data_IF_949635815027
#
_entry.id   IF_949635815027
#
_cell.length_a   1.000
_cell.length_b   1.000
_cell.length_c   1.000
_cell.angle_alpha   90.00
_cell.angle_beta   90.00
_cell.angle_gamma   90.00
#
_symmetry.space_group_name_H-M   'P 1'
#
loop_
_entity.id
_entity.type
_entity.pdbx_description
1 polymer ?
#
# COMPACT_ATOMS: atom_id res chain seq x y z
N UNK A 1 16.52 3.46 114.21
CA UNK A 1 17.01 3.06 113.42
C UNK A 1 16.05 2.67 111.86
N UNK A 2 14.62 2.27 112.09
CA UNK A 2 13.55 1.78 111.47
C UNK A 2 13.18 2.52 110.40
N UNK A 3 13.14 4.18 111.10
CA UNK A 3 12.64 5.24 109.67
C UNK A 3 13.34 5.78 108.60
N UNK A 4 14.95 5.03 108.26
CA UNK A 4 15.54 5.43 107.11
C UNK A 4 15.49 4.29 106.57
N UNK A 5 15.11 2.86 106.81
CA UNK A 5 15.14 1.53 105.71
C UNK A 5 14.13 1.79 105.36
N UNK A 6 12.78 2.83 105.71
CA UNK A 6 11.49 2.80 105.06
C UNK A 6 11.53 3.82 103.81
N UNK A 7 12.23 4.81 104.44
CA UNK A 7 12.65 5.86 102.99
C UNK A 7 13.21 5.48 101.85
N UNK A 8 14.19 4.92 101.70
CA UNK A 8 15.50 3.89 100.62
C UNK A 8 14.16 3.07 99.87
N UNK A 9 13.37 2.47 101.02
CA UNK A 9 12.48 1.07 100.07
C UNK A 9 11.68 2.01 99.18
N UNK A 10 10.86 2.84 99.57
CA UNK A 10 10.12 3.30 98.77
C UNK A 10 10.61 4.64 97.87
N UNK A 11 12.00 4.81 98.04
CA UNK A 11 12.54 5.29 96.63
C UNK A 11 13.01 4.68 95.44
N UNK A 12 13.35 3.20 96.03
CA UNK A 12 13.75 2.53 95.13
C UNK A 12 12.33 1.61 94.11
N UNK A 13 11.68 2.02 94.82
CA UNK A 13 10.02 1.36 93.89
C UNK A 13 9.67 2.53 93.67
N UNK A 14 9.84 3.83 93.77
CA UNK A 14 9.50 4.94 92.99
C UNK A 14 10.50 5.07 91.32
N UNK A 15 11.71 4.17 91.59
CA UNK A 15 12.73 4.62 90.71
C UNK A 15 12.85 3.24 89.44
N UNK A 16 11.98 2.24 90.01
CA UNK A 16 11.61 1.29 89.32
C UNK A 16 10.45 0.81 88.43
N UNK A 17 9.31 2.24 89.19
CA UNK A 17 8.58 2.18 88.41
C UNK A 17 8.32 3.41 87.59
N UNK A 18 9.72 4.00 87.63
CA UNK A 18 9.71 4.79 86.24
C UNK A 18 10.92 4.42 85.17
N UNK A 19 11.75 3.61 85.83
CA UNK A 19 12.55 2.74 84.93
C UNK A 19 11.61 1.77 83.77
N UNK A 20 10.57 1.14 84.35
CA UNK A 20 9.81 0.63 83.77
C UNK A 20 8.33 1.19 82.79
N UNK A 21 7.99 2.43 83.45
CA UNK A 21 7.54 2.84 82.73
C UNK A 21 8.13 3.91 81.21
N UNK A 22 9.39 3.89 81.77
CA UNK A 22 10.57 4.36 80.49
C UNK A 22 10.65 3.35 79.43
N UNK A 23 11.18 2.05 79.80
CA UNK A 23 11.04 0.64 79.36
C UNK A 23 9.87 0.41 78.00
N UNK A 24 8.82 0.79 78.66
CA UNK A 24 7.84 0.50 77.78
C UNK A 24 7.37 1.37 76.97
N UNK A 25 7.46 3.19 77.53
CA UNK A 25 7.44 4.06 75.97
C UNK A 25 8.39 3.64 74.99
N UNK A 26 10.09 3.22 75.39
CA UNK A 26 10.76 3.32 73.79
C UNK A 26 10.25 1.73 73.75
N UNK A 27 9.67 0.81 74.02
CA UNK A 27 9.03 -0.38 73.58
C UNK A 27 7.86 0.43 72.60
N UNK A 28 7.10 0.92 72.93
CA UNK A 28 5.90 1.51 71.86
C UNK A 28 6.77 2.28 71.21
N UNK A 29 7.62 3.15 70.85
CA UNK A 29 8.12 3.76 70.09
C UNK A 29 8.61 2.83 68.91
N UNK A 30 9.46 1.83 69.19
CA UNK A 30 10.28 1.08 68.52
C UNK A 30 8.95 -0.09 67.54
N UNK A 31 8.16 -0.24 68.13
CA UNK A 31 6.42 -0.73 67.46
C UNK A 31 6.53 -0.08 66.49
N UNK A 32 5.99 1.66 66.73
CA UNK A 32 5.78 2.02 65.82
C UNK A 32 6.68 2.54 64.49
N UNK A 33 7.81 2.63 65.34
CA UNK A 33 8.91 2.89 64.23
C UNK A 33 9.01 1.86 63.03
N UNK A 34 9.23 0.76 63.77
CA UNK A 34 8.86 -0.68 62.31
C UNK A 34 7.66 -0.69 61.92
N UNK A 35 6.38 -0.17 62.35
CA UNK A 35 5.51 -0.54 61.56
C UNK A 35 5.51 0.80 60.71
N UNK A 36 6.09 1.99 60.23
CA UNK A 36 6.32 2.95 59.85
C UNK A 36 6.84 2.32 58.12
N UNK A 37 8.35 2.00 59.10
CA UNK A 37 9.20 1.50 57.66
C UNK A 37 8.55 0.03 57.10
N UNK A 38 7.76 -0.74 58.02
CA UNK A 38 7.01 -1.90 56.98
C UNK A 38 6.36 -0.78 55.90
N UNK A 39 5.27 -0.38 56.41
CA UNK A 39 4.39 0.66 55.22
C UNK A 39 5.27 1.31 54.37
N UNK A 40 6.31 2.25 54.72
CA UNK A 40 7.34 2.39 53.74
C UNK A 40 7.44 1.78 52.64
N UNK A 41 8.41 0.30 53.01
CA UNK A 41 8.87 -0.52 51.99
C UNK A 41 7.52 -1.28 51.50
N UNK A 42 6.04 -1.01 51.84
CA UNK A 42 5.16 -2.03 51.02
C UNK A 42 4.99 -0.53 50.00
N UNK A 43 5.02 0.83 50.33
CA UNK A 43 4.82 1.66 49.04
C UNK A 43 5.74 1.88 48.63
N UNK A 44 7.01 1.29 48.32
CA UNK A 44 7.77 1.85 47.97
C UNK A 44 7.59 -0.07 46.52
N UNK A 45 7.85 -1.34 47.39
CA UNK A 45 7.54 -2.38 46.75
C UNK A 45 6.11 -1.78 45.46
N UNK A 46 5.09 -1.09 45.86
CA UNK A 46 4.25 -0.68 45.12
C UNK A 46 4.57 0.05 43.90
N UNK A 47 5.78 0.94 44.13
CA UNK A 47 6.04 1.92 42.88
C UNK A 47 7.23 1.11 42.18
N UNK A 48 7.91 -0.08 42.52
CA UNK A 48 8.74 -0.80 41.65
C UNK A 48 7.73 -2.03 41.02
N UNK A 49 6.38 -1.99 41.12
CA UNK A 49 5.90 -3.24 40.57
C UNK A 49 4.72 -2.03 39.38
N UNK A 50 4.81 -1.29 39.43
CA UNK A 50 4.38 -0.15 38.77
C UNK A 50 4.35 -0.29 37.68
N UNK A 51 5.64 -0.39 37.37
CA UNK A 51 6.48 -0.18 36.31
C UNK A 51 6.90 -1.33 35.22
N UNK A 52 6.12 -2.78 35.59
CA UNK A 52 5.67 -4.46 34.65
C UNK A 52 5.53 -3.49 33.42
N UNK A 53 6.65 -3.21 32.55
CA UNK A 53 6.24 -2.60 31.20
C UNK A 53 5.15 -2.82 30.14
N UNK A 54 4.25 -1.90 29.91
CA UNK A 54 3.82 -2.06 28.23
C UNK A 54 4.35 -2.17 27.64
N UNK A 55 4.30 -3.42 27.42
CA UNK A 55 5.47 -4.08 25.88
C UNK A 55 4.35 -3.20 25.11
N UNK A 56 4.34 -2.02 24.20
CA UNK A 56 3.52 -1.96 22.92
C UNK A 56 4.26 -3.07 21.87
N UNK A 57 3.08 -4.14 21.82
CA UNK A 57 3.42 -5.04 20.88
C UNK A 57 3.08 -4.37 19.35
N UNK A 58 4.13 -3.49 19.40
CA UNK A 58 4.49 -3.36 17.87
C UNK A 58 3.51 -4.69 16.90
N UNK A 59 2.13 -4.74 16.85
CA UNK A 59 2.07 -5.23 15.80
C UNK A 59 2.41 -5.00 14.51
N UNK A 60 3.33 -5.74 14.02
CA UNK A 60 4.03 -6.08 12.65
C UNK A 60 2.93 -6.35 11.58
N UNK A 61 2.54 -5.62 10.40
CA UNK A 61 1.24 -5.99 9.71
C UNK A 61 1.87 -7.07 9.36
N UNK A 62 0.47 -8.29 9.54
CA UNK A 62 0.50 -9.48 9.40
C UNK A 62 0.81 -10.00 7.76
N UNK A 63 0.41 -8.84 7.20
CA UNK A 63 0.22 -9.05 5.62
C UNK A 63 1.31 -9.30 4.75
N UNK A 64 1.58 -10.11 3.86
CA UNK A 64 2.64 -9.82 3.04
C UNK A 64 2.52 -9.36 1.87
N UNK A 65 3.57 -8.77 0.96
CA UNK A 65 3.65 -7.61 0.00
C UNK A 65 2.33 -8.28 -0.73
N UNK A 66 2.53 -9.47 -1.55
CA UNK A 66 1.48 -10.18 -2.22
C UNK A 66 -0.34 -10.13 -2.01
N UNK A 67 -0.14 -10.20 -0.82
CA UNK A 67 -1.80 -9.80 0.14
C UNK A 67 -1.84 -8.57 0.02
N UNK A 68 -1.11 -7.67 0.52
CA UNK A 68 -1.44 -5.91 0.38
C UNK A 68 -1.69 -5.60 -1.18
N UNK A 69 -0.86 -6.39 -2.18
CA UNK A 69 -1.26 -6.34 -3.99
C UNK A 69 -2.77 -6.56 -3.76
N UNK A 70 -3.12 -7.55 -3.55
CA UNK A 70 -4.54 -8.18 -3.61
C UNK A 70 -5.76 -7.56 -2.85
N UNK A 71 -5.13 -7.02 -1.81
CA UNK A 71 -6.42 -6.37 -0.85
C UNK A 71 -6.25 -4.62 -1.81
N UNK A 72 -5.22 -4.15 -2.48
CA UNK A 72 -5.69 -2.91 -3.24
C UNK A 72 -6.43 -3.40 -4.41
N UNK A 73 -6.09 -4.18 -5.19
CA UNK A 73 -6.57 -4.71 -6.48
C UNK A 73 -8.75 -4.74 -5.87
N UNK A 74 -8.72 -5.50 -4.42
CA UNK A 74 -10.23 -5.56 -4.35
C UNK A 74 -10.88 -4.03 -4.22
N UNK A 75 -9.69 -2.99 -3.26
CA UNK A 75 -10.02 -1.77 -3.30
C UNK A 75 -10.36 -0.63 -4.68
N UNK A 76 -9.87 -1.20 -5.65
CA UNK A 76 -9.75 -0.82 -6.99
C UNK A 76 -10.78 -1.16 -7.26
N UNK A 77 -11.39 -2.76 -7.10
CA UNK A 77 -12.66 -2.79 -8.23
C UNK A 77 -14.12 -2.50 -7.28
N UNK A 78 -13.81 -2.15 -5.52
CA UNK A 78 -14.72 -1.16 -5.37
C UNK A 78 -15.29 -0.05 -5.51
N UNK A 79 -13.88 0.39 -6.20
CA UNK A 79 -13.86 2.53 -6.71
C UNK A 79 -13.13 2.89 -5.55
N UNK A 80 -12.70 2.38 -4.25
CA UNK A 80 -11.88 2.86 -3.05
C UNK A 80 -10.41 2.73 -3.40
N UNK A 81 -10.42 3.92 -4.64
CA UNK A 81 -8.79 4.16 -5.09
C UNK A 81 -7.75 4.30 -3.94
N UNK A 82 -8.62 5.59 -2.80
CA UNK A 82 -7.16 6.26 -2.07
C UNK A 82 -6.79 4.89 -0.97
N UNK A 83 -7.80 3.95 -0.65
CA UNK A 83 -7.28 3.00 0.32
C UNK A 83 -6.46 1.63 -0.89
N UNK A 84 -6.83 1.89 -2.29
CA UNK A 84 -6.27 1.12 -3.12
C UNK A 84 -4.27 1.13 -3.29
N UNK A 85 -4.05 2.66 -3.07
CA UNK A 85 -2.90 3.47 -3.50
C UNK A 85 -2.07 3.45 -1.52
N UNK A 86 -2.79 3.30 -0.35
CA UNK A 86 -2.37 3.06 0.47
C UNK A 86 -1.67 1.34 0.77
N UNK A 87 -2.52 0.28 0.13
CA UNK A 87 -2.32 -0.93 0.35
C UNK A 87 -0.93 -1.43 -0.99
N UNK A 88 -1.26 -0.49 -1.87
CA UNK A 88 0.12 -0.80 -2.57
C UNK A 88 1.54 0.09 -1.98
N UNK A 89 1.10 1.05 -1.77
CA UNK A 89 2.53 1.73 -0.80
C UNK A 89 2.98 0.81 0.26
N UNK A 90 2.31 -0.05 1.26
CA UNK A 90 2.38 -0.72 1.76
C UNK A 90 3.14 -2.08 1.23
N UNK A 91 2.51 -2.89 0.57
CA UNK A 91 3.15 -3.83 -0.14
C UNK A 91 5.12 -3.37 -0.72
N UNK A 92 4.98 -2.24 -1.24
CA UNK A 92 6.21 -1.68 -1.65
C UNK A 92 7.13 -1.61 -0.23
N UNK A 93 6.15 -1.44 0.66
CA UNK A 93 7.12 -0.92 2.25
C UNK A 93 7.78 -2.35 2.36
N UNK A 94 7.13 -3.80 2.21
CA UNK A 94 7.45 -4.82 2.43
C UNK A 94 8.27 -5.43 1.47
N UNK A 95 8.04 -5.30 -0.38
CA UNK A 95 9.02 -5.57 -1.29
C UNK A 95 8.97 -4.84 -1.83
N UNK A 96 10.04 -4.15 -2.19
CA UNK A 96 10.49 -2.57 -3.02
C UNK A 96 10.55 -3.26 -4.78
N UNK A 97 10.50 -4.60 -4.76
CA UNK A 97 10.81 -4.89 -6.31
C UNK A 97 9.46 -5.33 -6.48
N UNK A 98 8.60 -4.96 -6.19
CA UNK A 98 6.83 -5.36 -6.36
C UNK A 98 6.53 -5.13 -7.69
N UNK A 99 6.52 -5.77 -8.62
CA UNK A 99 6.20 -5.32 -10.13
C UNK A 99 4.68 -5.05 -10.03
N UNK A 100 4.02 -6.08 -8.92
CA UNK A 100 2.46 -5.33 -9.34
C UNK A 100 1.78 -4.12 -8.77
N UNK A 101 2.80 -3.73 -7.08
CA UNK A 101 2.29 -2.91 -6.89
C UNK A 101 2.75 -1.42 -7.87
N UNK A 102 3.82 -1.36 -8.34
CA UNK A 102 4.50 -0.42 -9.05
C UNK A 102 3.33 -0.52 -10.02
N UNK A 103 2.83 -1.57 -11.12
CA UNK A 103 1.97 -1.79 -12.06
C UNK A 103 0.19 -0.88 -11.10
N UNK A 104 0.05 -1.11 -10.61
CA UNK A 104 -1.14 -0.88 -10.14
C UNK A 104 -1.18 0.46 -9.61
N UNK A 105 -0.36 1.53 -9.21
CA UNK A 105 0.26 2.66 -8.83
C UNK A 105 0.01 3.09 -10.09
N UNK A 106 0.77 2.88 -11.60
CA UNK A 106 0.88 3.34 -12.49
C UNK A 106 -0.64 3.55 -13.58
N UNK A 107 -0.91 2.14 -13.31
CA UNK A 107 -2.90 2.44 -13.67
C UNK A 107 -3.38 3.50 -12.57
N UNK A 108 -3.16 3.68 -11.60
CA UNK A 108 -4.42 4.81 -10.63
C UNK A 108 -3.73 6.16 -11.42
N UNK A 109 -2.34 6.21 -11.09
CA UNK A 109 -2.11 7.58 -12.07
C UNK A 109 -1.71 8.11 -13.39
N UNK A 110 -2.34 6.79 -14.07
CA UNK A 110 -2.45 7.01 -15.25
C UNK A 110 -4.24 7.61 -15.89
N UNK A 111 -4.82 6.71 -15.16
CA UNK A 111 -6.58 7.04 -14.67
C UNK A 111 -6.58 8.39 -14.42
N UNK A 112 -6.14 9.12 -13.11
CA UNK A 112 -6.35 10.28 -12.69
C UNK A 112 -4.98 10.91 -13.56
N UNK A 113 -4.96 11.17 -14.90
CA UNK A 113 -4.05 11.74 -15.97
C UNK A 113 -3.02 12.40 -14.78
N UNK A 114 -1.95 11.78 -14.59
CA UNK A 114 -1.12 11.84 -13.38
C UNK A 114 0.14 11.37 -14.06
N UNK A 115 0.69 11.71 -15.72
CA UNK A 115 1.44 11.02 -16.22
C UNK A 115 2.71 11.06 -16.08
N UNK A 116 3.27 11.90 -15.30
CA UNK A 116 4.62 11.59 -14.89
C UNK A 116 4.90 10.49 -13.68
N UNK A 117 3.91 10.50 -12.93
CA UNK A 117 4.01 9.54 -11.55
C UNK A 117 3.63 7.97 -12.56
N UNK A 118 2.56 7.67 -13.49
CA UNK A 118 2.26 6.79 -14.32
C UNK A 118 3.59 6.21 -15.31
N UNK A 119 4.04 7.09 -15.35
CA UNK A 119 5.36 7.15 -16.22
C UNK A 119 6.54 6.31 -15.69
N UNK A 120 6.78 7.37 -14.57
CA UNK A 120 8.12 6.47 -13.24
C UNK A 120 7.60 4.94 -12.55
N UNK A 121 6.29 5.03 -12.72
CA UNK A 121 5.94 3.98 -12.07
C UNK A 121 5.82 2.65 -13.01
N UNK A 122 5.60 2.40 -13.87
CA UNK A 122 5.66 1.57 -15.29
C UNK A 122 6.90 1.33 -15.50
N UNK A 123 7.75 2.38 -15.52
CA UNK A 123 9.51 2.24 -15.37
C UNK A 123 9.95 1.00 -14.31
N UNK A 124 9.38 1.51 -13.19
CA UNK A 124 9.97 0.98 -11.86
C UNK A 124 9.10 -0.43 -12.10
N UNK A 125 8.04 -0.73 -12.88
CA UNK A 125 7.30 -3.07 -13.15
C UNK A 125 8.09 -3.30 -14.04
N UNK A 126 9.08 -2.03 -15.05
CA UNK A 126 9.65 -2.69 -16.38
C UNK A 126 11.05 -3.15 -15.56
N UNK A 127 12.23 -2.19 -14.71
CA UNK A 127 13.16 -2.09 -14.33
C UNK A 127 13.35 -3.45 -13.32
N UNK A 128 11.81 -3.90 -12.79
CA UNK A 128 11.77 -4.87 -11.50
C UNK A 128 11.52 -6.44 -12.39
N UNK A 129 11.32 -6.53 -13.26
CA UNK A 129 10.88 -8.01 -13.86
C UNK A 129 12.19 -8.31 -14.87
N UNK A 130 11.68 -9.77 -15.65
CA UNK A 130 12.27 -10.34 -16.39
C UNK A 130 11.76 -9.61 -17.69
N UNK A 131 13.01 -8.91 -18.91
CA UNK A 131 12.38 -8.41 -19.86
C UNK A 131 11.89 -9.03 -20.46
N UNK A 132 11.16 -10.68 -21.02
CA UNK A 132 11.15 -11.36 -21.41
C UNK A 132 9.92 -12.37 -21.22
N UNK A 133 9.62 -11.91 -20.08
CA UNK A 133 8.00 -12.61 -19.71
C UNK A 133 7.34 -12.02 -19.84
N UNK A 134 6.08 -13.33 -20.40
CA UNK A 134 4.83 -12.57 -21.45
C UNK A 134 3.83 -11.48 -20.33
N UNK A 135 4.08 -12.17 -19.05
CA UNK A 135 3.37 -11.14 -18.36
C UNK A 135 3.38 -9.43 -18.08
N UNK A 136 4.37 -9.43 -18.13
CA UNK A 136 5.30 -8.45 -18.73
C UNK A 136 4.67 -7.18 -19.91
N UNK A 137 3.70 -7.55 -20.72
CA UNK A 137 3.52 -7.00 -22.02
C UNK A 137 2.67 -5.93 -21.82
N UNK A 138 1.99 -5.97 -20.84
CA UNK A 138 0.80 -5.03 -20.19
C UNK A 138 2.16 -3.11 -19.62
N UNK A 139 3.31 -3.58 -19.35
CA UNK A 139 4.11 -2.80 -18.74
C UNK A 139 4.27 -1.82 -19.66
N UNK A 140 4.78 -2.68 -20.80
CA UNK A 140 5.18 -1.91 -22.05
C UNK A 140 4.16 -1.16 -22.95
N UNK A 141 2.76 -1.86 -22.97
CA UNK A 141 2.00 -1.31 -23.47
C UNK A 141 1.18 -0.33 -23.04
N UNK A 142 0.81 0.01 -21.62
CA UNK A 142 0.67 0.89 -20.52
C UNK A 142 1.31 1.99 -20.22
N UNK A 143 3.04 2.16 -20.74
CA UNK A 143 3.91 3.28 -20.88
C UNK A 143 3.82 4.16 -21.93
N UNK A 144 3.21 2.98 -22.98
CA UNK A 144 3.64 3.67 -24.67
C UNK A 144 2.00 4.43 -24.51
N UNK A 145 1.20 4.24 -23.77
CA UNK A 145 -0.32 5.02 -23.47
C UNK A 145 0.02 5.98 -22.88
N UNK A 146 1.38 6.25 -22.04
CA UNK A 146 1.22 7.56 -21.58
C UNK A 146 2.08 8.28 -22.39
N UNK A 147 3.03 7.70 -23.09
CA UNK A 147 3.77 8.41 -24.41
C UNK A 147 2.56 8.94 -25.44
N UNK A 148 1.61 7.89 -25.92
CA UNK A 148 0.29 8.62 -26.86
C UNK A 148 -0.65 9.46 -26.10
N UNK A 149 -0.38 9.93 -24.70
CA UNK A 149 -1.45 10.54 -24.20
C UNK A 149 -1.17 12.24 -23.68
N UNK A 150 0.51 11.99 -23.82
CA UNK A 150 1.25 13.51 -23.48
C UNK A 150 1.64 13.76 -24.63
N UNK A 151 1.32 12.89 -25.99
CA UNK A 151 1.82 13.30 -27.62
C UNK A 151 3.56 13.40 -27.41
N UNK A 152 3.62 12.51 -26.86
CA UNK A 152 5.74 12.84 -26.44
C UNK A 152 6.47 11.19 -27.03
N UNK A 153 7.41 11.35 -27.36
CA UNK A 153 8.17 9.93 -27.28
C UNK A 153 7.39 8.92 -28.38
N UNK A 154 6.62 9.81 -29.24
CA UNK A 154 5.53 8.34 -30.18
C UNK A 154 6.32 7.31 -31.02
N UNK A 155 7.53 7.46 -31.19
CA UNK A 155 8.95 6.64 -31.84
C UNK A 155 9.71 5.71 -30.66
N UNK A 156 9.03 5.74 -29.17
CA UNK A 156 9.62 5.54 -28.30
C UNK A 156 8.14 4.37 -27.63
N UNK A 157 7.15 5.18 -27.63
CA UNK A 157 5.54 4.56 -27.80
C UNK A 157 5.13 3.48 -28.81
N UNK A 158 5.81 3.51 -29.94
CA UNK A 158 6.27 2.49 -30.74
C UNK A 158 6.82 1.52 -30.68
N UNK A 159 8.10 1.45 -30.05
CA UNK A 159 9.04 0.12 -29.66
C UNK A 159 8.58 -0.12 -28.45
N UNK A 160 7.52 0.20 -27.46
CA UNK A 160 7.09 -0.12 -26.33
C UNK A 160 6.02 -1.11 -26.74
N UNK A 161 5.46 -0.70 -27.44
CA UNK A 161 3.83 -1.57 -27.77
C UNK A 161 4.64 -2.68 -29.08
N UNK A 162 5.28 -2.57 -29.93
CA UNK A 162 5.82 -3.59 -30.17
C UNK A 162 6.38 -4.67 -29.60
N UNK A 163 7.04 -4.16 -28.59
CA UNK A 163 7.46 -5.54 -27.59
C UNK A 163 6.48 -5.87 -27.14
N UNK A 164 5.41 -5.04 -26.63
CA UNK A 164 4.11 -5.90 -25.99
C UNK A 164 3.57 -7.12 -27.15
N UNK A 165 3.63 -7.08 -28.48
CA UNK A 165 2.89 -7.68 -29.54
C UNK A 165 4.13 -9.08 -29.24
N UNK A 166 5.68 -9.16 -29.02
CA UNK A 166 6.47 -9.73 -29.09
C UNK A 166 6.18 -10.57 -27.91
N UNK A 167 6.04 -10.21 -26.91
CA UNK A 167 5.87 -11.12 -25.68
C UNK A 167 4.67 -11.74 -25.06
N UNK A 168 3.58 -11.35 -25.69
CA UNK A 168 2.32 -11.78 -25.96
C UNK A 168 1.08 -12.17 -27.10
N UNK A 169 1.66 -12.95 -27.52
CA UNK A 169 0.72 -13.41 -28.95
C UNK A 169 -0.43 -13.70 -28.40
N UNK A 170 -0.91 -14.28 -27.64
CA UNK A 170 -2.33 -14.73 -27.16
C UNK A 170 -3.07 -13.43 -26.52
N UNK A 171 -3.04 -12.05 -26.45
CA UNK A 171 -3.41 -11.25 -26.56
C UNK A 171 -3.29 -10.15 -27.07
N UNK A 172 -2.21 -10.33 -28.70
CA UNK A 172 -2.07 -9.26 -29.60
C UNK A 172 -2.39 -8.31 -30.25
N UNK A 173 -4.07 -8.71 -30.01
CA UNK A 173 -5.09 -7.68 -30.59
C UNK A 173 -4.90 -6.23 -29.79
N UNK A 174 -5.02 -6.81 -28.58
CA UNK A 174 -4.57 -5.51 -27.01
C UNK A 174 -3.69 -4.45 -27.99
N UNK A 175 -2.20 -5.23 -28.18
CA UNK A 175 -1.24 -4.54 -28.47
C UNK A 175 -0.99 -3.90 -29.67
N UNK A 176 -1.85 -4.71 -30.95
CA UNK A 176 -1.56 -4.15 -32.41
C UNK A 176 -2.99 -2.81 -32.25
N UNK A 177 -3.88 -3.07 -31.51
CA UNK A 177 -4.53 -1.75 -31.36
C UNK A 177 -4.11 -0.29 -31.21
N UNK A 178 -3.27 -0.95 -30.32
CA UNK A 178 -2.07 0.35 -29.75
C UNK A 178 -1.24 0.84 -30.63
N UNK A 179 -0.54 -0.15 -31.40
CA UNK A 179 0.20 0.33 -32.39
C UNK A 179 -0.99 0.94 -33.22
N UNK A 180 -2.14 1.17 -33.83
CA UNK A 180 -3.06 1.60 -34.79
C UNK A 180 -2.81 2.93 -34.54
N UNK A 181 -3.17 3.18 -32.79
CA UNK A 181 -3.31 4.04 -32.15
C UNK A 181 -1.86 5.29 -32.81
N UNK A 182 -0.75 4.96 -32.03
CA UNK A 182 0.20 5.55 -32.35
C UNK A 182 0.65 6.20 -33.67
N UNK A 183 0.53 4.62 -34.29
CA UNK A 183 0.81 5.11 -35.85
C UNK A 183 -0.73 6.31 -36.51
N UNK A 184 -1.55 5.87 -35.97
CA UNK A 184 -2.74 7.23 -36.24
C UNK A 184 -1.59 8.48 -35.90
N UNK A 185 -1.17 8.58 -34.74
CA UNK A 185 -0.66 10.05 -33.77
C UNK A 185 0.86 10.33 -35.17
N UNK A 186 1.18 9.46 -35.15
CA UNK A 186 2.82 9.69 -36.15
C UNK A 186 1.89 10.03 -37.81
N UNK A 187 0.77 10.05 -38.39
CA UNK A 187 0.10 10.16 -39.51
C UNK A 187 0.85 9.25 -40.42
N UNK A 188 1.28 7.68 -39.78
CA UNK A 188 1.22 6.51 -40.88
C UNK A 188 0.08 6.06 -41.01
N UNK A 189 -0.73 6.39 -41.74
CA UNK A 189 -2.47 6.05 -41.95
C UNK A 189 -2.99 4.69 -41.77
N UNK A 190 -1.88 4.36 -43.35
CA UNK A 190 -1.53 2.68 -43.70
C UNK A 190 -1.50 2.00 -43.04
N UNK A 191 -0.05 1.98 -41.94
CA UNK A 191 0.11 1.34 -40.82
C UNK A 191 -0.94 1.43 -39.53
N UNK A 192 -1.87 2.35 -39.56
CA UNK A 192 -2.79 2.38 -38.13
C UNK A 192 -3.72 1.53 -39.00
N UNK A 193 -4.27 1.66 -40.27
CA UNK A 193 -5.24 0.32 -41.01
C UNK A 193 -5.04 -0.49 -40.54
N UNK A 194 -3.91 -1.17 -40.72
CA UNK A 194 -3.42 -2.32 -41.19
C UNK A 194 -3.34 -3.32 -39.97
N UNK A 195 -2.72 -2.16 -39.07
CA UNK A 195 -2.63 -2.64 -37.17
C UNK A 195 -3.96 -2.83 -36.92
N UNK A 196 -4.86 -1.88 -36.64
CA UNK A 196 -6.60 -2.56 -36.59
C UNK A 196 -7.06 -2.67 -37.40
N UNK A 197 -7.20 -3.42 -38.24
CA UNK A 197 -7.86 -4.32 -39.15
C UNK A 197 -7.33 -5.86 -38.70
N UNK A 198 -5.74 -6.18 -38.08
CA UNK A 198 -5.03 -7.03 -37.58
C UNK A 198 -5.94 -7.27 -36.29
N UNK A 199 -5.99 -6.22 -35.52
CA UNK A 199 -6.48 -6.36 -34.21
C UNK A 199 -7.67 -6.80 -34.25
N UNK A 200 -8.55 -6.75 -35.26
CA UNK A 200 -10.17 -6.52 -34.76
C UNK A 200 -10.30 -8.21 -35.70
N UNK A 201 -8.95 -8.52 -36.12
CA UNK A 201 -8.93 -10.01 -36.78
C UNK A 201 -8.90 -10.56 -36.09
N UNK A 202 -7.93 -10.65 -34.91
CA UNK A 202 -7.33 -11.38 -33.74
C UNK A 202 -7.97 -11.41 -32.28
N UNK A 203 -8.95 -10.17 -32.38
CA UNK A 203 -9.56 -10.12 -31.60
C UNK A 203 -10.78 -11.45 -30.73
N UNK A 204 -11.09 -11.42 -29.50
CA UNK A 204 -12.20 -12.22 -29.31
C UNK A 204 -13.68 -11.64 -29.67
N UNK A 205 -14.47 -12.50 -29.98
CA UNK A 205 -15.56 -12.28 -30.03
C UNK A 205 -16.36 -11.97 -28.65
N UNK A 206 -15.81 -10.99 -27.95
CA UNK A 206 -16.35 -10.15 -26.84
C UNK A 206 -16.65 -8.75 -27.56
N UNK A 207 -18.09 -8.45 -27.05
CA UNK A 207 -18.31 -7.06 -27.44
C UNK A 207 -17.18 -5.69 -27.29
N UNK A 208 -16.97 -5.72 -25.91
CA UNK A 208 -16.37 -4.82 -25.48
C UNK A 208 -14.58 -4.75 -26.60
N UNK A 209 -14.02 -6.04 -27.01
CA UNK A 209 -12.81 -5.53 -27.24
C UNK A 209 -13.22 -5.27 -29.01
N UNK A 210 -14.06 -5.88 -29.51
CA UNK A 210 -14.48 -5.26 -30.85
C UNK A 210 -14.81 -3.81 -31.18
N UNK A 211 -15.88 -3.46 -29.83
CA UNK A 211 -16.15 -2.09 -29.69
C UNK A 211 -14.75 -0.90 -29.46
N UNK A 212 -14.01 -1.35 -29.26
CA UNK A 212 -12.57 -0.69 -28.84
C UNK A 212 -11.78 -0.25 -29.55
N UNK A 213 -11.69 -1.08 -30.82
CA UNK A 213 -10.66 -1.17 -31.74
C UNK A 213 -11.40 -0.25 -32.78
N UNK A 214 -13.38 -0.44 -33.32
CA UNK A 214 -14.01 0.04 -33.94
C UNK A 214 -13.67 1.42 -33.68
N UNK A 215 -13.68 2.07 -32.36
CA UNK A 215 -13.50 3.43 -32.10
C UNK A 215 -12.44 4.13 -32.43
N UNK A 216 -11.08 3.41 -32.01
CA UNK A 216 -9.75 4.04 -32.90
C UNK A 216 -9.84 3.77 -34.37
N UNK A 217 -10.49 2.54 -35.26
CA UNK A 217 -11.10 2.59 -37.00
C UNK A 217 -11.36 3.98 -36.99
N UNK A 218 -13.07 4.39 -36.18
CA UNK A 218 -13.28 5.38 -36.02
C UNK A 218 -12.92 6.90 -36.43
N UNK A 219 -11.95 6.74 -35.65
CA UNK A 219 -11.15 8.01 -35.66
C UNK A 219 -9.79 8.07 -36.50
N UNK A 220 -9.68 7.34 -36.70
CA UNK A 220 -8.78 7.21 -37.89
C UNK A 220 -9.58 7.10 -39.80
N UNK A 221 -10.62 6.86 -39.55
CA UNK A 221 -11.48 7.00 -40.83
C UNK A 221 -11.75 8.62 -40.99
N UNK A 222 -12.54 8.73 -40.17
CA UNK A 222 -12.70 10.51 -39.65
C UNK A 222 -11.58 11.64 -40.30
N UNK A 223 -10.21 10.96 -39.54
CA UNK A 223 -8.71 11.85 -39.81
C UNK A 223 -8.33 11.39 -41.60
N UNK A 224 -9.07 10.22 -41.90
CA UNK A 224 -8.41 10.38 -43.56
C UNK A 224 -9.66 10.88 -44.36
N UNK A 225 -10.67 11.04 -43.81
CA UNK A 225 -11.90 11.81 -44.57
C UNK A 225 -12.69 10.86 -45.38
N UNK A 226 -12.26 9.29 -44.99
CA UNK A 226 -12.93 7.68 -45.89
C UNK A 226 -13.93 7.79 -45.17
N UNK A 227 -14.96 8.59 -45.76
CA UNK A 227 -16.57 8.43 -45.77
C UNK A 227 -17.61 6.78 -45.63
N UNK A 228 -16.82 6.59 -46.88
CA UNK A 228 -17.32 4.65 -47.06
C UNK A 228 -17.01 4.10 -45.74
N UNK A 229 -15.93 3.48 -45.36
CA UNK A 229 -15.10 2.94 -43.91
C UNK A 229 -15.68 3.69 -43.00
N UNK A 230 -15.88 4.72 -43.00
CA UNK A 230 -16.15 5.58 -41.51
C UNK A 230 -17.72 5.00 -41.19
N UNK A 231 -18.89 4.85 -42.49
CA UNK A 231 -20.17 4.78 -42.51
C UNK A 231 -20.23 2.91 -42.09
N UNK A 232 -19.62 2.33 -42.73
CA UNK A 232 -19.53 0.74 -41.97
C UNK A 232 -19.09 0.48 -40.54
N UNK A 233 -18.21 1.35 -40.33
CA UNK A 233 -17.47 1.62 -38.30
C UNK A 233 -18.88 1.69 -37.92
N UNK A 234 -19.44 3.03 -38.02
CA UNK A 234 -20.73 3.34 -37.31
C UNK A 234 -21.70 2.18 -37.42
N UNK A 235 -21.93 1.72 -38.29
CA UNK A 235 -22.83 0.94 -38.66
C UNK A 235 -22.59 -0.44 -37.20
N UNK A 236 -21.36 -1.26 -37.39
CA UNK A 236 -20.79 -1.82 -36.65
C UNK A 236 -20.77 -1.55 -35.33
N UNK A 237 -20.78 -0.29 -34.55
CA UNK A 237 -20.57 0.13 -33.23
C UNK A 237 -22.08 0.66 -32.65
N UNK A 238 -23.00 0.43 -33.95
CA UNK A 238 -24.46 0.40 -33.66
C UNK A 238 -24.94 -0.82 -33.21
N UNK A 239 -24.29 -2.17 -33.97
CA UNK A 239 -24.53 -3.36 -33.73
C UNK A 239 -24.19 -3.63 -32.14
N UNK A 240 -22.73 -2.94 -32.45
CA UNK A 240 -22.35 -3.85 -30.87
C UNK A 240 -22.71 -3.12 -29.13
N UNK A 241 -23.26 -2.12 -29.27
CA UNK A 241 -24.31 -1.00 -28.35
C UNK A 241 -25.43 -1.85 -28.24
N UNK A 242 -26.24 -2.40 -29.17
CA UNK A 242 -27.28 -3.25 -29.12
C UNK A 242 -26.96 -4.89 -27.75
#
# INVERSE_FOLDING_TARGET
>A
MARKSQKSEVRSQKNQGQEARSQELNRQHAVGSRQLLLTAYCLLLTLFTGCAGHQIIIVKDPLKAEEHVKLAQIYEAQGETELAIQEYKKALGQDETSTAAYFGLGNISFKKAEFTDAEMYYKKAIENTSPDDQKNAMFYNNLSWVYIETNKRLAEAEALAQKAVRLDIARVYIYLDTLGVIYTRLNEYEKAEDSLLTALKNAPYEKTALRHINIHLFELYEIKGDRYKLQEVVETLRGLGK
#
